data_IF_156046848894
#
_entry.id   IF_156046848894
#
_cell.length_a   1.000
_cell.length_b   1.000
_cell.length_c   1.000
_cell.angle_alpha   90.00
_cell.angle_beta   90.00
_cell.angle_gamma   90.00
#
_symmetry.space_group_name_H-M   'P 1'
#
loop_
_entity.id
_entity.type
_entity.pdbx_description
1 polymer ?
#
# COMPACT_ATOMS: atom_id res chain seq x y z
N UNK A 1 12.58 11.85 24.37
CA UNK A 1 12.58 13.14 24.39
C UNK A 1 11.96 13.98 24.98
N UNK A 2 12.84 14.52 25.95
CA UNK A 2 12.89 15.15 27.24
C UNK A 2 12.71 16.68 27.02
N UNK A 3 11.03 17.55 26.88
CA UNK A 3 10.84 18.78 26.59
C UNK A 3 10.96 19.45 27.94
N UNK A 4 12.01 20.62 28.15
CA UNK A 4 12.29 21.12 29.32
C UNK A 4 11.91 22.74 28.97
N UNK A 5 10.67 23.38 29.82
CA UNK A 5 10.10 24.39 29.82
C UNK A 5 11.18 25.57 30.14
N UNK A 6 12.04 26.47 29.17
CA UNK A 6 12.71 27.57 29.42
C UNK A 6 12.32 28.84 29.79
N UNK A 7 12.54 29.84 30.82
CA UNK A 7 12.09 30.71 30.55
C UNK A 7 12.94 32.09 29.94
N UNK A 8 13.15 32.33 28.79
CA UNK A 8 13.39 33.55 28.19
C UNK A 8 12.80 34.64 27.70
N UNK A 9 13.31 35.84 28.38
CA UNK A 9 12.59 37.24 28.73
C UNK A 9 11.01 37.47 28.82
N UNK A 10 10.63 36.36 30.36
CA UNK A 10 9.17 36.40 30.35
C UNK A 10 8.38 35.35 29.73
N UNK A 11 9.01 34.64 28.40
CA UNK A 11 8.42 34.16 28.13
C UNK A 11 8.48 32.52 28.32
N UNK A 12 7.86 31.28 28.39
CA UNK A 12 8.45 30.21 28.04
C UNK A 12 8.35 29.23 27.55
N UNK A 13 9.53 29.12 26.43
CA UNK A 13 10.25 28.45 25.32
C UNK A 13 10.41 27.02 25.77
N UNK A 14 9.51 26.03 24.79
CA UNK A 14 9.86 24.77 25.02
C UNK A 14 11.22 24.68 24.39
N UNK A 15 11.92 23.69 25.07
CA UNK A 15 13.34 23.31 24.13
C UNK A 15 12.78 21.42 24.32
N UNK A 16 13.03 20.96 22.88
CA UNK A 16 13.03 19.62 22.77
C UNK A 16 14.37 18.63 22.89
N UNK A 17 14.39 17.91 23.63
CA UNK A 17 15.98 17.35 23.97
C UNK A 17 15.80 15.58 23.38
N UNK A 18 15.55 15.21 22.38
CA UNK A 18 15.69 13.86 21.63
C UNK A 18 16.33 12.71 22.39
N UNK A 19 17.58 12.90 22.82
CA UNK A 19 18.70 11.94 23.68
C UNK A 19 18.85 12.11 24.86
N UNK A 20 17.82 12.57 25.39
CA UNK A 20 18.04 12.59 27.51
C UNK A 20 17.76 11.66 27.98
N UNK A 21 18.45 11.46 29.12
CA UNK A 21 18.21 9.76 29.53
C UNK A 21 17.48 10.48 30.96
N UNK A 22 16.40 9.86 30.95
CA UNK A 22 15.85 10.39 32.23
C UNK A 22 15.76 9.17 33.47
N UNK A 23 15.81 9.28 34.16
CA UNK A 23 16.12 8.23 35.76
C UNK A 23 14.93 8.49 36.41
N UNK A 24 13.98 8.27 36.57
CA UNK A 24 12.82 8.10 37.36
C UNK A 24 12.77 8.05 38.83
N UNK A 25 13.68 6.81 38.98
CA UNK A 25 14.29 6.48 40.47
C UNK A 25 14.95 7.41 41.20
N UNK A 26 15.04 8.72 40.61
CA UNK A 26 16.10 9.13 41.46
C UNK A 26 15.12 10.19 42.29
N UNK A 27 15.57 10.50 42.94
CA UNK A 27 15.26 11.47 44.28
C UNK A 27 14.82 13.01 43.78
N UNK A 28 15.67 13.23 42.16
CA UNK A 28 15.46 14.52 41.82
C UNK A 28 15.77 14.35 40.15
N UNK A 29 15.05 14.52 39.65
CA UNK A 29 15.37 14.68 37.72
C UNK A 29 16.43 14.97 37.58
N UNK A 30 17.77 14.07 36.76
CA UNK A 30 19.32 14.21 36.58
C UNK A 30 19.09 14.19 34.74
N UNK A 31 19.87 15.60 34.45
CA UNK A 31 19.94 15.30 32.95
C UNK A 31 21.65 15.56 32.52
N UNK A 32 21.86 14.64 31.57
CA UNK A 32 23.31 14.85 31.36
C UNK A 32 24.15 15.54 30.37
N UNK A 33 24.85 16.49 31.32
CA UNK A 33 25.86 17.68 30.91
C UNK A 33 26.44 17.25 29.84
N UNK A 34 27.10 16.27 28.89
CA UNK A 34 27.20 15.92 28.38
C UNK A 34 27.10 15.78 27.03
N UNK A 35 25.62 14.76 26.89
CA UNK A 35 24.29 14.96 25.64
C UNK A 35 23.91 16.56 26.26
N UNK A 36 24.22 17.46 26.83
CA UNK A 36 23.35 18.63 26.31
C UNK A 36 24.60 19.36 25.59
N UNK A 37 26.07 19.00 26.07
CA UNK A 37 27.00 19.64 25.37
C UNK A 37 26.97 19.31 23.82
N UNK A 38 26.82 17.64 23.85
CA UNK A 38 26.46 17.50 22.13
C UNK A 38 25.77 17.50 21.63
N UNK A 39 24.60 18.45 22.15
CA UNK A 39 23.54 19.27 21.28
C UNK A 39 23.61 20.83 21.32
N UNK A 40 25.30 20.86 21.55
CA UNK A 40 25.43 22.58 21.01
C UNK A 40 25.21 23.45 22.44
N UNK A 41 24.86 22.72 23.24
CA UNK A 41 24.48 24.14 24.79
C UNK A 41 25.83 24.08 25.50
N UNK A 42 26.65 25.83 25.78
CA UNK A 42 27.47 26.12 26.04
C UNK A 42 27.24 26.67 27.72
N UNK A 43 27.95 26.69 28.08
CA UNK A 43 27.92 27.02 29.78
C UNK A 43 28.69 28.35 30.29
N UNK A 44 28.61 29.28 30.34
CA UNK A 44 29.47 30.52 31.28
C UNK A 44 29.55 30.58 32.71
N UNK A 45 30.33 30.72 33.69
CA UNK A 45 30.58 30.59 34.67
C UNK A 45 30.40 32.02 35.18
N UNK A 46 29.37 32.73 35.78
CA UNK A 46 28.96 34.20 36.19
C UNK A 46 29.41 34.69 37.60
N UNK A 47 29.30 34.00 38.25
CA UNK A 47 29.48 34.60 39.82
C UNK A 47 29.93 33.21 40.25
N UNK A 48 30.52 33.04 41.58
CA UNK A 48 31.19 31.61 42.17
C UNK A 48 29.93 30.73 42.36
N UNK A 49 29.80 29.46 42.13
CA UNK A 49 28.51 28.80 41.73
C UNK A 49 27.71 29.03 41.19
N UNK A 50 27.46 29.86 40.33
CA UNK A 50 25.96 30.39 39.98
C UNK A 50 26.50 30.32 38.16
N UNK A 51 25.88 29.18 37.09
CA UNK A 51 26.72 28.73 35.93
C UNK A 51 25.10 29.10 35.24
N UNK A 52 25.08 29.68 33.84
CA UNK A 52 23.94 30.01 33.16
C UNK A 52 24.46 29.39 31.37
N UNK A 53 23.52 28.15 31.24
CA UNK A 53 23.13 27.52 29.96
C UNK A 53 23.08 28.22 29.11
N UNK A 54 23.62 28.64 27.83
CA UNK A 54 23.31 28.94 26.43
C UNK A 54 22.88 27.85 25.43
N UNK A 55 22.13 28.17 24.64
CA UNK A 55 21.84 27.48 23.14
C UNK A 55 22.96 27.76 22.65
N UNK A 56 22.60 26.71 21.28
CA UNK A 56 23.87 27.08 19.90
C UNK A 56 23.91 28.91 19.50
N UNK A 57 22.59 29.16 19.43
CA UNK A 57 22.02 30.34 18.67
C UNK A 57 22.31 31.42 19.88
N UNK A 58 23.16 31.06 21.20
CA UNK A 58 23.52 32.37 22.40
C UNK A 58 22.39 32.75 23.34
N UNK A 59 21.25 32.35 22.88
CA UNK A 59 20.30 32.61 23.63
C UNK A 59 20.40 31.74 25.09
N UNK A 60 20.01 32.49 26.51
CA UNK A 60 20.50 31.83 27.55
C UNK A 60 18.83 31.29 27.82
N UNK A 61 18.94 29.81 27.85
CA UNK A 61 18.34 28.15 28.08
C UNK A 61 17.87 28.45 29.71
N UNK A 62 18.88 28.16 30.93
CA UNK A 62 18.79 27.96 31.87
C UNK A 62 19.69 28.66 33.26
N UNK A 63 19.75 29.25 34.19
CA UNK A 63 20.91 29.37 35.53
C UNK A 63 20.39 28.04 36.31
N UNK A 64 21.44 27.58 36.89
CA UNK A 64 21.87 26.60 38.04
C UNK A 64 23.03 26.86 38.89
N UNK A 65 22.46 26.77 40.03
CA UNK A 65 23.43 26.55 40.58
C UNK A 65 24.66 25.18 41.01
N UNK A 66 25.81 25.48 41.33
CA UNK A 66 26.75 24.17 41.31
C UNK A 66 26.76 23.57 42.57
N UNK A 67 27.16 22.42 42.81
CA UNK A 67 27.03 21.54 44.12
C UNK A 67 27.36 20.60 44.07
N UNK A 68 28.79 20.47 44.68
CA UNK A 68 29.28 19.47 44.08
C UNK A 68 29.31 19.38 43.03
N UNK A 69 29.20 18.25 41.96
CA UNK A 69 29.43 17.76 40.89
C UNK A 69 28.48 18.26 40.09
N UNK A 70 27.37 18.56 40.58
CA UNK A 70 25.79 18.67 39.98
C UNK A 70 25.76 20.04 39.92
N UNK A 71 25.11 20.59 38.60
CA UNK A 71 24.41 21.55 38.30
C UNK A 71 22.67 21.56 38.67
N UNK A 72 22.79 22.52 39.87
CA UNK A 72 21.12 21.94 40.12
C UNK A 72 20.37 23.69 39.30
N UNK A 73 19.61 23.09 39.31
CA UNK A 73 18.27 24.05 38.49
C UNK A 73 16.63 23.79 39.21
N UNK A 74 16.71 25.26 39.61
CA UNK A 74 15.24 25.52 40.53
C UNK A 74 14.13 26.03 39.53
N UNK A 75 13.17 25.06 39.60
CA UNK A 75 12.08 25.56 38.32
C UNK A 75 10.83 25.85 39.30
N UNK A 76 10.15 27.18 38.61
CA UNK A 76 8.79 26.93 39.91
C UNK A 76 7.56 26.35 38.95
N UNK A 77 7.80 25.25 37.89
CA UNK A 77 6.52 24.76 37.17
C UNK A 77 6.99 23.34 37.73
N UNK A 78 6.05 22.39 37.61
CA UNK A 78 5.74 20.70 37.47
C UNK A 78 6.78 20.64 36.17
N UNK A 79 7.58 19.95 36.66
CA UNK A 79 8.67 19.19 35.03
C UNK A 79 7.20 18.07 34.64
N UNK A 80 7.12 18.11 33.47
CA UNK A 80 6.02 17.56 33.15
C UNK A 80 7.33 16.51 32.06
N UNK A 81 7.29 15.68 32.25
CA UNK A 81 7.97 14.25 31.57
C UNK A 81 7.16 13.55 30.54
N UNK A 82 7.02 14.15 29.19
CA UNK A 82 6.27 13.09 28.14
C UNK A 82 6.74 11.75 28.30
N UNK A 83 7.86 10.97 28.57
CA UNK A 83 8.25 10.08 28.10
C UNK A 83 8.18 9.02 29.27
N UNK A 84 6.91 9.07 29.93
CA UNK A 84 6.34 8.57 31.17
C UNK A 84 5.37 8.69 31.44
N UNK A 85 4.09 8.87 30.98
CA UNK A 85 2.73 8.14 31.22
C UNK A 85 2.66 6.70 30.57
N UNK A 86 3.34 5.94 30.40
CA UNK A 86 2.55 5.06 30.30
C UNK A 86 2.30 4.17 31.57
N UNK A 87 1.16 4.10 32.32
CA UNK A 87 0.56 3.47 33.52
C UNK A 87 1.05 1.76 33.53
N UNK A 88 1.82 1.67 34.53
CA UNK A 88 2.59 0.61 34.81
C UNK A 88 1.49 -0.33 34.67
N UNK A 89 0.00 -0.22 35.01
CA UNK A 89 -0.45 -1.37 35.22
C UNK A 89 -1.08 -1.63 33.62
N UNK A 90 -1.15 -0.78 33.07
CA UNK A 90 -1.59 -1.13 31.58
C UNK A 90 -0.61 -1.72 30.62
N UNK A 91 0.70 -1.68 31.29
CA UNK A 91 1.78 -1.74 30.67
C UNK A 91 1.73 -3.54 30.70
N UNK A 92 1.84 -3.57 32.25
CA UNK A 92 2.44 -5.08 32.80
C UNK A 92 1.03 -6.23 32.26
N UNK A 93 0.06 -5.22 32.00
CA UNK A 93 -1.48 -6.62 31.62
C UNK A 93 -1.31 -6.82 29.86
N UNK A 94 -0.74 -5.44 29.55
CA UNK A 94 -0.39 -6.10 28.02
C UNK A 94 0.93 -7.22 27.66
N UNK A 95 1.87 -7.10 28.48
CA UNK A 95 2.65 -8.16 28.78
C UNK A 95 2.19 -9.38 29.39
N UNK A 96 1.37 -9.72 30.43
CA UNK A 96 0.56 -10.70 30.84
C UNK A 96 -0.28 -11.30 29.67
N UNK A 97 -1.05 -10.69 29.04
CA UNK A 97 -1.79 -11.23 27.86
C UNK A 97 -0.98 -11.43 26.23
N UNK A 98 0.37 -11.76 26.47
CA UNK A 98 0.93 -12.16 25.33
C UNK A 98 1.49 -11.04 24.55
N UNK A 99 1.52 -9.42 24.95
CA UNK A 99 0.89 -8.73 23.91
C UNK A 99 -0.22 -8.86 23.21
N UNK A 100 -1.12 -9.49 23.10
CA UNK A 100 -2.42 -9.26 22.21
C UNK A 100 -2.73 -7.73 22.31
N UNK A 101 -3.43 -7.47 21.05
CA UNK A 101 -3.42 -6.25 20.64
C UNK A 101 -2.27 -4.95 20.24
N UNK A 102 -2.57 -3.86 19.91
CA UNK A 102 -1.32 -2.77 19.70
C UNK A 102 -1.01 -2.18 20.96
N UNK A 103 0.19 -1.82 21.26
CA UNK A 103 0.38 -1.18 22.27
C UNK A 103 1.47 -0.50 22.11
N UNK A 104 1.50 1.19 22.07
CA UNK A 104 2.22 2.56 21.92
C UNK A 104 3.51 2.54 22.93
N UNK A 105 4.72 2.78 22.50
CA UNK A 105 5.84 2.38 23.35
C UNK A 105 5.74 0.76 24.07
N UNK A 106 5.52 0.32 23.24
CA UNK A 106 6.45 -1.47 23.51
C UNK A 106 6.94 -1.71 22.15
N UNK A 107 8.61 -2.08 22.49
CA UNK A 107 9.80 -2.64 21.86
C UNK A 107 9.23 -3.90 21.49
N UNK A 108 8.94 -4.66 22.32
CA UNK A 108 8.42 -6.27 21.94
C UNK A 108 7.36 -6.37 20.53
N UNK A 109 6.10 -5.31 21.19
CA UNK A 109 5.38 -5.08 19.78
C UNK A 109 5.84 -4.47 18.44
N UNK A 110 6.63 -3.35 18.48
CA UNK A 110 7.40 -2.64 17.52
C UNK A 110 7.82 -3.63 17.15
N UNK A 111 9.23 -4.45 17.13
CA UNK A 111 9.87 -5.78 16.52
C UNK A 111 8.74 -6.84 15.86
N UNK A 112 8.04 -7.42 16.54
CA UNK A 112 7.21 -8.55 16.56
C UNK A 112 5.57 -8.47 15.43
N UNK A 113 5.12 -7.09 15.51
CA UNK A 113 4.04 -6.24 14.71
C UNK A 113 4.09 -5.51 13.83
N UNK A 114 5.65 -5.19 13.84
CA UNK A 114 6.24 -4.36 12.37
C UNK A 114 5.76 -5.13 11.20
N UNK A 115 4.38 -4.52 10.69
CA UNK A 115 3.73 -4.79 9.40
C UNK A 115 4.92 -3.65 8.24
N UNK A 116 5.33 -4.45 6.75
CA UNK A 116 5.84 -3.73 6.08
C UNK A 116 4.83 -2.41 5.99
N UNK A 117 5.24 -1.15 5.46
CA UNK A 117 4.40 -0.11 5.34
C UNK A 117 3.55 -0.31 4.08
N UNK A 118 2.74 0.00 4.06
CA UNK A 118 2.07 -0.09 2.40
C UNK A 118 2.42 0.66 1.68
N UNK A 119 2.82 -0.07 0.41
CA UNK A 119 3.31 0.32 -1.04
C UNK A 119 2.35 1.90 -1.02
N UNK A 120 3.14 3.33 -2.03
CA UNK A 120 2.62 4.30 -1.93
C UNK A 120 0.69 3.74 -2.88
N UNK A 121 -0.39 3.92 -2.34
CA UNK A 121 -1.44 3.40 -2.94
C UNK A 121 -1.18 4.21 -4.67
N UNK A 122 -0.80 4.61 -4.81
CA UNK A 122 -0.81 5.61 -6.93
C UNK A 122 0.72 5.01 -6.65
N UNK A 123 0.63 4.53 -8.27
CA UNK A 123 1.43 4.11 -8.95
C UNK A 123 2.02 5.38 -9.44
N UNK A 124 3.37 5.56 -9.76
CA UNK A 124 3.56 6.83 -10.35
C UNK A 124 3.42 7.29 -11.52
N UNK A 125 3.22 6.40 -12.35
CA UNK A 125 2.29 6.30 -13.90
C UNK A 125 1.13 6.19 -13.61
N UNK A 126 -0.31 7.63 -13.93
CA UNK A 126 -1.36 6.73 -14.13
C UNK A 126 -1.76 6.98 -15.48
N UNK A 127 -2.11 6.03 -16.03
CA UNK A 127 -2.29 5.93 -17.32
C UNK A 127 -3.58 7.01 -17.78
N UNK A 128 -3.52 7.48 -18.90
CA UNK A 128 -4.40 8.65 -19.31
C UNK A 128 -5.30 8.15 -20.59
N UNK A 129 -4.46 7.32 -21.06
CA UNK A 129 -4.87 7.02 -22.38
C UNK A 129 -5.46 5.48 -22.54
N UNK A 130 -6.57 4.85 -23.11
CA UNK A 130 -6.71 3.86 -23.13
C UNK A 130 -5.75 2.94 -23.90
N UNK A 131 -5.50 1.61 -23.16
CA UNK A 131 -4.40 1.36 -23.92
C UNK A 131 -2.68 1.46 -23.98
N UNK A 132 -2.73 2.79 -22.58
CA UNK A 132 -1.51 2.87 -22.30
C UNK A 132 -0.48 1.96 -21.42
N UNK A 133 -1.47 1.45 -20.46
CA UNK A 133 -1.00 0.09 -19.48
C UNK A 133 -2.29 -1.00 -19.54
N UNK A 134 -2.06 -2.11 -20.29
CA UNK A 134 -2.81 -3.25 -20.47
C UNK A 134 -1.90 -4.24 -19.20
N UNK A 135 -2.85 -4.39 -18.34
CA UNK A 135 -2.66 -5.72 -17.39
C UNK A 135 -2.64 -6.84 -17.61
N UNK A 136 -2.29 -8.26 -17.66
CA UNK A 136 -2.48 -9.25 -18.13
C UNK A 136 -2.56 -10.64 -16.63
N UNK A 137 -3.29 -11.49 -16.91
CA UNK A 137 -3.08 -12.82 -15.97
C UNK A 137 -4.05 -13.96 -16.66
N UNK A 138 -3.50 -14.87 -16.13
CA UNK A 138 -4.06 -16.39 -16.81
C UNK A 138 -4.38 -17.92 -15.68
N UNK A 139 -6.05 -17.48 -15.76
CA UNK A 139 -6.29 -18.44 -15.01
C UNK A 139 -6.64 -19.76 -15.32
N UNK A 140 -6.20 -20.72 -14.23
CA UNK A 140 -6.66 -22.44 -14.86
C UNK A 140 -5.65 -22.82 -14.14
N UNK A 141 -5.51 -24.33 -14.39
CA UNK A 141 -6.62 -25.05 -15.48
C UNK A 141 -7.77 -25.11 -14.56
N UNK A 142 -9.30 -24.90 -14.83
CA UNK A 142 -10.36 -25.50 -14.39
C UNK A 142 -10.56 -27.30 -14.35
N UNK A 143 -11.04 -27.92 -13.80
CA UNK A 143 -10.87 -29.29 -13.46
C UNK A 143 -11.94 -29.87 -14.79
N UNK A 144 -13.07 -28.90 -14.88
CA UNK A 144 -13.74 -29.65 -15.98
C UNK A 144 -13.47 -28.60 -17.21
N UNK A 145 -13.35 -29.62 -18.64
CA UNK A 145 -13.28 -28.49 -19.50
C UNK A 145 -14.47 -28.05 -20.22
N UNK A 146 -14.69 -26.83 -20.78
CA UNK A 146 -15.18 -26.45 -21.52
C UNK A 146 -16.38 -27.10 -22.65
N UNK A 147 -17.50 -26.84 -22.92
CA UNK A 147 -17.77 -27.44 -23.82
C UNK A 147 -16.83 -27.63 -25.70
N UNK A 148 -16.85 -25.84 -25.01
CA UNK A 148 -15.36 -26.04 -26.15
C UNK A 148 -13.88 -26.45 -26.11
N UNK A 149 -14.07 -27.01 -24.78
CA UNK A 149 -12.65 -27.86 -24.98
C UNK A 149 -11.31 -27.18 -24.11
N UNK A 150 -11.94 -25.87 -23.42
CA UNK A 150 -11.29 -24.49 -22.97
C UNK A 150 -10.99 -24.96 -21.33
N UNK A 151 -9.70 -25.06 -21.19
CA UNK A 151 -9.28 -25.10 -19.69
C UNK A 151 -9.03 -24.14 -18.74
N UNK A 152 -8.44 -22.96 -19.55
CA UNK A 152 -7.79 -21.52 -19.46
C UNK A 152 -8.47 -20.52 -20.07
N UNK A 153 -8.12 -19.10 -18.99
CA UNK A 153 -9.13 -18.29 -19.83
C UNK A 153 -7.54 -17.30 -19.19
N UNK A 154 -7.12 -16.18 -20.70
CA UNK A 154 -6.66 -14.99 -19.99
C UNK A 154 -7.30 -13.96 -19.99
N UNK A 155 -7.11 -13.17 -19.30
CA UNK A 155 -7.35 -11.58 -18.84
C UNK A 155 -6.63 -10.05 -19.47
N UNK A 156 -7.00 -9.63 -20.13
CA UNK A 156 -6.83 -8.45 -20.58
C UNK A 156 -7.23 -7.07 -19.54
N UNK A 157 -6.76 -6.06 -18.88
CA UNK A 157 -7.41 -5.14 -18.21
C UNK A 157 -6.32 -4.05 -18.76
N UNK A 158 -7.39 -2.94 -18.98
CA UNK A 158 -6.96 -1.40 -19.47
C UNK A 158 -6.96 -0.59 -17.90
N UNK A 159 -5.79 -0.27 -17.29
CA UNK A 159 -5.88 0.29 -16.17
C UNK A 159 -6.62 1.37 -16.13
N UNK A 160 -6.64 2.26 -17.14
CA UNK A 160 -7.21 3.37 -16.93
C UNK A 160 -9.14 3.16 -16.64
N UNK A 161 -9.37 2.36 -17.66
CA UNK A 161 -11.00 2.45 -17.70
C UNK A 161 -11.54 0.95 -16.51
N UNK A 162 -10.52 0.37 -16.52
CA UNK A 162 -10.66 -0.55 -15.26
C UNK A 162 -11.58 -1.88 -16.40
N UNK A 163 -11.93 -1.56 -17.90
CA UNK A 163 -12.82 -2.70 -18.68
C UNK A 163 -11.38 -3.40 -18.98
N UNK A 164 -12.16 -5.15 -17.96
CA UNK A 164 -11.45 -6.01 -18.95
C UNK A 164 -12.18 -6.81 -20.25
N UNK A 165 -11.17 -7.09 -20.92
CA UNK A 165 -11.93 -8.11 -22.21
C UNK A 165 -11.20 -10.11 -21.75
N UNK A 166 -11.81 -10.83 -21.03
CA UNK A 166 -11.11 -11.90 -21.31
C UNK A 166 -11.63 -13.30 -22.57
N UNK A 167 -10.17 -13.84 -23.01
CA UNK A 167 -9.87 -15.15 -23.92
C UNK A 167 -10.23 -16.30 -23.42
N UNK A 168 -10.78 -17.28 -23.67
CA UNK A 168 -10.79 -18.62 -23.39
C UNK A 168 -9.98 -19.46 -24.05
N UNK A 169 -9.09 -20.35 -23.51
CA UNK A 169 -8.03 -21.51 -23.85
C UNK A 169 -8.11 -22.40 -23.40
N UNK A 170 -7.41 -23.25 -24.68
CA UNK A 170 -7.55 -25.02 -24.52
C UNK A 170 -5.78 -25.09 -23.96
N UNK A 171 -4.94 -24.43 -24.10
CA UNK A 171 -3.69 -24.07 -23.63
C UNK A 171 -3.02 -23.32 -23.19
N UNK A 172 -2.03 -22.82 -22.15
CA UNK A 172 -1.50 -21.74 -21.71
C UNK A 172 -0.61 -20.63 -22.79
N UNK A 173 -0.65 -21.81 -23.71
CA UNK A 173 0.69 -21.53 -25.39
C UNK A 173 0.30 -20.89 -26.00
N UNK A 174 -1.24 -20.70 -26.07
CA UNK A 174 -2.49 -19.73 -26.66
C UNK A 174 -2.19 -18.54 -26.71
N UNK A 175 -2.21 -17.93 -25.14
CA UNK A 175 -2.00 -16.87 -24.85
C UNK A 175 -1.63 -15.75 -26.39
N UNK A 176 -0.41 -16.22 -26.82
CA UNK A 176 0.23 -14.82 -28.00
C UNK A 176 -0.96 -14.68 -28.82
N UNK A 177 -1.71 -15.94 -29.43
CA UNK A 177 -2.73 -15.65 -30.32
C UNK A 177 -3.96 -14.74 -29.96
N UNK A 178 -4.16 -14.81 -28.67
CA UNK A 178 -5.53 -14.36 -28.12
C UNK A 178 -4.68 -13.05 -27.81
N UNK A 179 -3.49 -12.55 -27.97
CA UNK A 179 -2.91 -11.41 -27.51
C UNK A 179 -3.07 -10.80 -29.13
N UNK A 180 -2.63 -11.72 -29.94
CA UNK A 180 -2.36 -10.81 -31.60
C UNK A 180 -4.18 -9.95 -31.74
N UNK A 181 -4.99 -11.05 -31.50
CA UNK A 181 -6.51 -10.70 -31.64
C UNK A 181 -6.79 -9.82 -31.20
N UNK A 182 -6.52 -9.82 -29.98
CA UNK A 182 -7.08 -8.46 -28.73
C UNK A 182 -6.33 -7.10 -29.62
N UNK A 183 -4.50 -6.87 -29.22
CA UNK A 183 -4.10 -5.85 -30.22
C UNK A 183 -5.04 -5.42 -31.43
N UNK A 184 -5.69 -6.65 -32.21
CA UNK A 184 -6.00 -6.08 -33.87
C UNK A 184 -7.29 -5.29 -32.98
N UNK A 185 -7.95 -5.66 -32.17
CA UNK A 185 -9.55 -5.63 -31.96
C UNK A 185 -9.24 -4.13 -31.25
N UNK A 186 -8.76 -3.76 -30.31
CA UNK A 186 -8.28 -2.32 -29.68
C UNK A 186 -7.66 -1.52 -30.83
N UNK A 187 -6.76 -1.63 -32.01
CA UNK A 187 -6.31 -0.69 -33.42
C UNK A 187 -7.69 -0.45 -33.77
N UNK A 188 -8.76 -1.13 -34.20
CA UNK A 188 -9.55 -1.13 -34.98
C UNK A 188 -10.68 -0.60 -34.72
N UNK A 189 -10.69 -1.33 -33.25
CA UNK A 189 -12.58 -1.09 -33.13
C UNK A 189 -12.69 0.02 -31.86
N UNK A 190 -11.27 0.45 -31.59
CA UNK A 190 -11.20 1.41 -30.39
C UNK A 190 -10.40 2.64 -30.68
N UNK A 191 -9.89 2.13 -32.00
CA UNK A 191 -8.39 3.35 -32.05
C UNK A 191 -7.15 3.61 -31.02
N UNK A 192 -7.29 2.40 -30.69
CA UNK A 192 -6.33 2.27 -29.17
C UNK A 192 -4.94 1.36 -29.60
N UNK A 193 -3.95 1.87 -29.37
CA UNK A 193 -2.62 1.48 -28.77
C UNK A 193 -2.63 1.00 -27.73
N UNK A 194 -1.65 -0.27 -27.58
CA UNK A 194 -1.56 -0.33 -26.58
C UNK A 194 0.38 -0.40 -26.77
N UNK A 195 0.28 0.31 -25.60
CA UNK A 195 1.94 1.25 -25.10
C UNK A 195 2.71 0.49 -24.31
N UNK A 196 2.10 0.30 -23.14
CA UNK A 196 2.60 -0.87 -22.10
C UNK A 196 2.13 -2.18 -21.89
N UNK A 197 2.80 -3.54 -22.00
CA UNK A 197 1.65 -4.37 -21.70
C UNK A 197 2.78 -5.21 -20.50
N UNK A 198 1.80 -5.17 -19.54
CA UNK A 198 2.40 -6.33 -17.86
C UNK A 198 1.67 -7.27 -17.44
N UNK A 199 2.78 -8.10 -17.67
CA UNK A 199 2.34 -9.39 -17.38
C UNK A 199 3.23 -10.06 -15.77
N UNK A 200 2.70 -10.95 -15.52
CA UNK A 200 3.69 -11.92 -14.62
C UNK A 200 4.77 -12.31 -15.04
N UNK A 201 5.35 -12.98 -14.31
CA UNK A 201 7.01 -13.93 -15.04
C UNK A 201 6.74 -15.31 -15.69
N UNK A 202 5.09 -15.67 -15.71
CA UNK A 202 4.82 -16.77 -16.52
C UNK A 202 5.35 -17.32 -18.35
N UNK A 203 5.79 -18.74 -18.60
CA UNK A 203 6.32 -19.28 -19.09
C UNK A 203 5.74 -18.96 -20.72
N UNK A 204 4.14 -18.86 -20.70
CA UNK A 204 3.16 -18.12 -21.32
C UNK A 204 3.30 -17.09 -22.60
N UNK A 205 4.08 -15.90 -20.96
CA UNK A 205 4.51 -14.38 -21.93
C UNK A 205 6.07 -14.33 -21.72
N UNK A 206 6.48 -15.34 -21.05
CA UNK A 206 7.84 -15.50 -21.88
C UNK A 206 8.72 -16.58 -22.24
N UNK A 207 8.30 -15.99 -23.41
CA UNK A 207 8.95 -16.32 -25.15
C UNK A 207 9.06 -15.29 -26.09
N UNK A 208 10.24 -16.03 -26.94
CA UNK A 208 10.96 -15.21 -28.14
C UNK A 208 10.01 -14.96 -28.92
N UNK A 209 8.48 -15.74 -29.37
CA UNK A 209 7.43 -15.35 -30.10
C UNK A 209 7.02 -14.19 -29.71
N UNK A 210 6.99 -14.32 -27.91
CA UNK A 210 6.12 -12.65 -27.54
C UNK A 210 7.24 -11.77 -27.55
N UNK A 211 8.01 -11.43 -27.46
CA UNK A 211 9.10 -10.87 -27.49
C UNK A 211 9.12 -10.35 -28.75
N UNK A 212 9.29 -10.64 -29.74
CA UNK A 212 8.98 -10.65 -30.84
C UNK A 212 7.99 -9.78 -31.42
N UNK A 213 6.86 -10.21 -31.27
CA UNK A 213 5.60 -9.91 -31.95
C UNK A 213 5.47 -8.22 -30.75
N UNK A 214 5.36 -8.46 -29.34
CA UNK A 214 5.26 -7.09 -28.74
C UNK A 214 6.60 -6.10 -29.34
N UNK A 215 8.09 -6.38 -29.52
CA UNK A 215 9.05 -5.46 -30.32
C UNK A 215 8.67 -4.97 -32.12
N UNK A 216 7.93 -5.84 -32.82
CA UNK A 216 7.28 -5.66 -33.87
C UNK A 216 5.93 -4.59 -33.68
N UNK A 217 5.72 -4.82 -32.71
CA UNK A 217 4.77 -3.12 -32.86
C UNK A 217 4.74 -2.60 -31.86
N UNK A 218 5.94 -2.42 -31.20
CA UNK A 218 6.54 -1.08 -30.47
C UNK A 218 5.74 -0.97 -28.93
N UNK A 219 5.37 -2.07 -28.61
CA UNK A 219 4.90 -2.28 -27.25
C UNK A 219 5.72 -2.52 -26.05
N UNK A 220 5.91 -1.52 -24.90
CA UNK A 220 6.81 -1.82 -24.11
C UNK A 220 6.36 -3.11 -23.02
N UNK A 221 7.52 -4.04 -22.44
CA UNK A 221 6.87 -5.09 -22.07
C UNK A 221 7.79 -4.78 -20.59
N UNK A 222 6.53 -4.84 -19.43
CA UNK A 222 6.65 -4.91 -18.29
C UNK A 222 6.61 -6.85 -17.58
N UNK A 223 7.71 -6.97 -16.82
CA UNK A 223 7.05 -8.32 -16.00
C UNK A 223 7.25 -7.46 -14.74
N UNK A 224 6.28 -8.25 -14.24
CA UNK A 224 6.19 -7.76 -12.64
C UNK A 224 7.53 -8.86 -11.99
N UNK A 225 7.84 -8.26 -10.90
CA UNK A 225 9.31 -9.11 -10.40
C UNK A 225 9.01 -10.29 -9.07
N UNK A 226 9.20 -11.46 -9.18
CA UNK A 226 8.77 -12.32 -8.15
C UNK A 226 8.90 -11.89 -6.70
N UNK A 227 7.92 -12.48 -6.00
CA UNK A 227 7.60 -11.82 -4.58
C UNK A 227 7.17 -10.47 -4.57
N UNK A 228 7.15 -9.67 -6.23
CA UNK A 228 6.42 -8.57 -5.57
C UNK A 228 4.77 -8.34 -5.65
N UNK A 229 3.94 -9.13 -5.39
CA UNK A 229 2.04 -9.50 -5.93
C UNK A 229 1.59 -8.31 -6.06
N UNK A 230 1.87 -7.58 -5.62
CA UNK A 230 1.43 -6.37 -5.79
C UNK A 230 1.35 -5.02 -6.89
N UNK A 231 2.47 -5.52 -7.87
CA UNK A 231 2.60 -4.98 -9.16
C UNK A 231 1.54 -5.54 -10.15
N UNK A 232 1.05 -7.02 -10.02
CA UNK A 232 0.38 -7.66 -10.97
C UNK A 232 -1.27 -7.32 -9.83
N UNK A 233 -0.78 -7.23 -9.02
CA UNK A 233 -2.08 -7.68 -8.58
C UNK A 233 -3.60 -6.61 -8.45
N UNK A 234 -3.97 -5.57 -10.07
CA UNK A 234 -4.65 -5.52 -10.59
C UNK A 234 -5.24 -6.87 -10.99
N UNK A 235 -4.29 -7.48 -12.18
CA UNK A 235 -4.81 -8.76 -12.59
C UNK A 235 -5.63 -9.94 -11.71
N UNK A 236 -4.50 -9.60 -10.95
CA UNK A 236 -4.94 -11.16 -9.63
C UNK A 236 -6.48 -10.61 -9.18
N UNK A 237 -6.30 -9.39 -8.96
CA UNK A 237 -7.67 -8.97 -8.04
C UNK A 237 -8.86 -8.78 -9.19
N UNK A 238 -8.82 -8.66 -10.32
CA UNK A 238 -9.90 -9.25 -11.41
C UNK A 238 -10.44 -10.39 -11.66
N UNK A 239 -9.23 -11.51 -11.70
CA UNK A 239 -9.64 -12.79 -11.83
C UNK A 239 -10.24 -13.18 -10.65
N UNK A 240 -10.25 -13.15 -9.24
CA UNK A 240 -10.09 -13.57 -7.98
C UNK A 240 -12.03 -12.96 -8.10
N UNK A 241 -12.18 -11.64 -8.44
CA UNK A 241 -13.54 -10.81 -8.82
C UNK A 241 -14.57 -12.17 -9.82
N UNK A 242 -13.90 -12.23 -10.95
CA UNK A 242 -14.30 -12.46 -12.15
C UNK A 242 -15.04 -14.54 -11.54
N UNK A 243 -14.51 -15.04 -10.48
CA UNK A 243 -14.26 -16.48 -9.80
C UNK A 243 -15.11 -16.19 -8.87
N UNK A 244 -15.35 -15.58 -8.03
CA UNK A 244 -16.31 -15.10 -7.08
C UNK A 244 -17.63 -14.82 -7.82
N UNK A 245 -17.68 -14.14 -8.98
CA UNK A 245 -19.11 -13.59 -9.43
C UNK A 245 -19.70 -14.80 -9.95
N UNK A 246 -18.51 -15.50 -11.13
CA UNK A 246 -19.16 -16.41 -11.47
C UNK A 246 -19.68 -17.92 -10.39
N UNK A 247 -18.87 -17.97 -9.46
CA UNK A 247 -19.33 -19.30 -8.20
C UNK A 247 -20.85 -19.06 -7.50
N UNK A 248 -20.88 -17.38 -7.79
CA UNK A 248 -22.31 -16.95 -7.54
C UNK A 248 -23.08 -17.46 -8.22
N UNK A 249 -22.90 -17.25 -9.60
CA UNK A 249 -23.74 -17.64 -10.65
C UNK A 249 -24.37 -18.71 -10.33
N UNK A 250 -23.23 -19.18 -10.32
CA UNK A 250 -23.16 -21.23 -10.51
C UNK A 250 -24.15 -21.88 -9.34
N UNK A 251 -23.87 -21.15 -8.25
CA UNK A 251 -24.10 -21.95 -6.90
C UNK A 251 -25.88 -20.94 -6.98
N UNK A 252 -26.11 -20.00 -7.27
CA UNK A 252 -27.59 -19.79 -7.34
C UNK A 252 -28.58 -20.17 -8.65
N UNK A 253 -27.97 -20.83 -9.70
CA UNK A 253 -28.61 -21.61 -10.77
C UNK A 253 -28.75 -23.03 -11.25
N UNK A 254 -27.50 -23.26 -10.09
CA UNK A 254 -27.22 -25.30 -10.50
C UNK A 254 -26.90 -25.58 -11.36
N UNK A 255 -26.51 -24.47 -12.53
CA UNK A 255 -26.17 -24.81 -13.45
C UNK A 255 -24.42 -25.57 -13.22
N UNK A 256 -24.23 -27.04 -14.28
CA UNK A 256 -22.93 -27.65 -14.30
C UNK A 256 -21.28 -27.05 -14.69
N UNK A 257 -20.88 -27.93 -14.05
CA UNK A 257 -19.63 -27.32 -14.38
C UNK A 257 -18.95 -27.07 -14.98
N UNK A 258 -19.22 -27.57 -16.59
CA UNK A 258 -18.90 -28.02 -18.01
C UNK A 258 -18.60 -26.27 -18.45
N UNK A 259 -19.94 -26.00 -17.82
CA UNK A 259 -20.44 -24.42 -18.50
C UNK A 259 -19.45 -23.47 -17.85
N UNK A 260 -18.70 -23.67 -16.94
CA UNK A 260 -17.73 -22.54 -16.63
C UNK A 260 -17.18 -21.46 -17.16
N UNK A 261 -16.91 -21.47 -18.77
CA UNK A 261 -16.43 -20.57 -19.24
C UNK A 261 -17.61 -19.09 -20.24
N UNK A 262 -18.72 -20.06 -20.18
CA UNK A 262 -20.10 -19.06 -20.32
C UNK A 262 -20.57 -18.47 -19.09
N UNK A 263 -20.52 -18.83 -17.93
CA UNK A 263 -20.37 -18.24 -16.76
C UNK A 263 -19.35 -17.15 -16.38
N UNK A 264 -18.12 -17.36 -16.89
CA UNK A 264 -17.19 -16.28 -16.58
C UNK A 264 -16.95 -15.26 -17.68
N UNK A 265 -17.73 -15.58 -18.74
CA UNK A 265 -17.76 -14.43 -20.17
C UNK A 265 -19.07 -13.36 -19.31
N UNK A 266 -20.30 -14.26 -18.65
CA UNK A 266 -21.40 -13.09 -18.10
C UNK A 266 -20.74 -12.47 -16.61
N UNK A 267 -19.89 -12.92 -16.11
CA UNK A 267 -19.24 -12.75 -14.93
C UNK A 267 -18.74 -11.34 -15.35
N UNK A 268 -17.82 -10.96 -16.43
CA UNK A 268 -16.87 -10.00 -16.81
C UNK A 268 -17.25 -9.33 -17.64
N UNK A 269 -18.83 -9.55 -18.32
CA UNK A 269 -19.88 -8.84 -18.90
C UNK A 269 -20.60 -8.44 -17.81
N UNK A 270 -21.02 -8.43 -16.58
CA UNK A 270 -21.65 -8.07 -15.29
C UNK A 270 -20.85 -6.81 -14.98
N UNK A 271 -19.40 -7.23 -14.60
CA UNK A 271 -18.60 -6.77 -13.96
C UNK A 271 -18.27 -5.57 -14.79
N UNK A 272 -18.29 -5.49 -15.97
CA UNK A 272 -17.87 -4.53 -17.17
C UNK A 272 -19.18 -3.35 -17.01
N UNK A 273 -20.07 -3.51 -17.10
CA UNK A 273 -21.70 -2.31 -16.73
C UNK A 273 -21.76 -2.17 -15.64
N UNK A 274 -21.61 -2.63 -14.17
CA UNK A 274 -21.57 -2.17 -12.66
C UNK A 274 -20.27 -1.10 -12.66
N UNK A 275 -20.81 0.06 -11.41
CA UNK A 275 -20.12 0.40 -10.99
C UNK A 275 -19.13 0.17 -10.56
N UNK A 276 -17.74 0.69 -10.82
CA UNK A 276 -16.34 -0.15 -9.63
C UNK A 276 -16.37 1.47 -8.46
N UNK A 277 -15.84 0.68 -7.18
CA UNK A 277 -15.58 1.63 -6.16
C UNK A 277 -14.25 2.07 -6.90
N UNK A 278 -13.53 2.15 -7.50
CA UNK A 278 -12.48 3.03 -7.81
C UNK A 278 -12.30 3.94 -8.35
N UNK A 279 -13.59 3.68 -9.18
CA UNK A 279 -13.73 4.95 -9.89
C UNK A 279 -15.10 5.70 -10.64
N UNK A 280 -16.11 5.10 -9.70
CA UNK A 280 -17.78 5.90 -9.28
C UNK A 280 -18.67 5.91 -10.48
N UNK A 281 -17.83 5.23 -11.86
CA UNK A 281 -18.56 4.72 -13.21
C UNK A 281 -18.41 3.42 -13.41
N UNK A 282 -19.06 2.87 -14.57
CA UNK A 282 -18.62 1.63 -14.72
C UNK A 282 -17.52 1.68 -16.03
N UNK A 283 -17.05 0.27 -15.61
CA UNK A 283 -15.56 0.45 -16.69
C UNK A 283 -16.08 0.77 -18.54
N UNK A 284 -17.65 0.45 -18.30
CA UNK A 284 -18.05 0.58 -20.03
C UNK A 284 -17.82 1.93 -20.22
N UNK A 285 -18.79 2.66 -19.13
CA UNK A 285 -18.87 4.34 -19.58
C UNK A 285 -17.00 4.96 -20.06
N UNK A 286 -16.08 3.95 -19.30
CA UNK A 286 -15.06 5.01 -18.98
C UNK A 286 -14.43 4.81 -20.46
N UNK A 287 -14.68 3.46 -21.07
CA UNK A 287 -14.31 3.42 -22.41
C UNK A 287 -15.12 4.02 -23.82
N UNK A 288 -16.49 3.79 -23.44
CA UNK A 288 -17.26 4.14 -24.62
C UNK A 288 -17.73 5.70 -24.73
N UNK A 289 -17.56 6.09 -23.42
CA UNK A 289 -17.77 7.33 -23.32
C UNK A 289 -19.80 7.69 -22.81
N UNK A 290 -19.99 6.04 -23.14
CA UNK A 290 -21.56 6.38 -22.71
C UNK A 290 -21.93 5.11 -21.86
N UNK A 291 -23.67 5.18 -21.12
CA UNK A 291 -24.06 4.73 -19.94
C UNK A 291 -23.81 3.30 -20.66
N UNK A 292 -23.68 1.69 -20.49
CA UNK A 292 -24.16 0.37 -21.03
C UNK A 292 -25.98 0.51 -20.96
N UNK A 293 -26.43 -0.08 -21.95
CA UNK A 293 -27.71 -0.48 -22.04
C UNK A 293 -27.88 -1.71 -21.30
N UNK A 294 -28.74 -1.22 -20.05
CA UNK A 294 -29.33 -2.51 -19.09
C UNK A 294 -30.89 -3.15 -19.63
N UNK A 295 -31.53 -2.77 -20.42
CA UNK A 295 -32.49 -3.34 -20.54
C UNK A 295 -32.94 -4.62 -21.21
N UNK A 296 -31.88 -4.96 -21.86
CA UNK A 296 -31.83 -6.45 -22.29
C UNK A 296 -31.30 -7.22 -21.09
N UNK A 297 -30.78 -6.77 -19.76
CA UNK A 297 -30.55 -7.86 -18.90
C UNK A 297 -31.70 -8.80 -18.46
N UNK A 298 -31.28 -9.92 -18.53
CA UNK A 298 -31.66 -11.11 -17.52
C UNK A 298 -31.22 -12.13 -17.01
N UNK A 299 -31.54 -12.27 -15.77
CA UNK A 299 -31.66 -13.25 -14.71
C UNK A 299 -30.28 -14.72 -15.96
N UNK A 300 -29.63 -14.91 -15.27
CA UNK A 300 -28.43 -15.81 -15.89
C UNK A 300 -29.44 -17.45 -15.97
N UNK A 301 -29.84 -18.03 -16.90
CA UNK A 301 -30.35 -19.22 -17.13
C UNK A 301 -31.35 -19.38 -17.09
N UNK A 302 -32.70 -17.99 -16.96
CA UNK A 302 -33.96 -17.90 -17.50
C UNK A 302 -34.03 -18.39 -18.53
N UNK A 303 -35.45 -19.00 -18.94
CA UNK A 303 -36.20 -19.20 -20.21
C UNK A 303 -36.58 -17.64 -20.82
#
# INVERSE_FOLDING_TARGET
MIKVPCLVNGKVIQNVFPEALYIPSSPRNILSYARLRNCGVTTVDTIPNQWVFYLSNGRKMMESTQTGNLFVVHTNQEIICLASKIDEKHYLQHCRVGHLGQFDGCDVCALTKLSRKPFPQKSETVPENVGDLIVSDVWGPFQTPSPAGSRFYVSFLDVKTRFSWIYFLKRKSDVLTKFQEFNSMLKTQLQAKIKTFRSDGGGEYCNEAFDAYLAAEGIHREKTVPHSPQQNGIAERLNRTLITIARSIRHGTGIPDSLWAEVVATANYLRNINETSATGKTPYELLYGKPPDLTRLKKFGCK
#
